data_IF_747455137589
#
_entry.id   IF_747455137589
#
_cell.length_a   1.000
_cell.length_b   1.000
_cell.length_c   1.000
_cell.angle_alpha   90.00
_cell.angle_beta   90.00
_cell.angle_gamma   90.00
#
_symmetry.space_group_name_H-M   'P 1'
#
loop_
_entity.id
_entity.type
_entity.pdbx_description
1 polymer ?
#
# COMPACT_ATOMS: atom_id res chain seq x y z
N UNK A 1 9.22 28.29 13.47
CA UNK A 1 8.85 28.47 12.28
C UNK A 1 6.99 27.70 12.37
N UNK A 2 6.80 28.50 11.42
CA UNK A 2 5.28 28.49 11.40
C UNK A 2 5.08 27.27 10.46
N UNK A 3 4.25 26.22 10.69
CA UNK A 3 4.33 24.97 10.28
C UNK A 3 2.98 25.47 8.76
N UNK A 4 3.53 25.21 7.79
CA UNK A 4 2.50 25.10 6.70
C UNK A 4 1.82 24.24 6.87
N UNK A 5 0.55 24.46 6.47
CA UNK A 5 -0.45 23.48 6.01
C UNK A 5 -0.70 22.79 4.83
N UNK A 6 -0.50 21.54 5.13
CA UNK A 6 -0.39 20.69 3.64
C UNK A 6 -1.56 20.18 3.73
N UNK A 7 -2.37 20.05 2.46
CA UNK A 7 -3.60 20.11 1.49
C UNK A 7 -3.37 18.80 1.06
N UNK A 8 -4.32 17.96 0.98
CA UNK A 8 -4.99 16.97 0.01
C UNK A 8 -5.50 17.42 -1.20
N UNK A 9 -4.97 17.72 -2.69
CA UNK A 9 -6.07 18.02 -3.59
C UNK A 9 -6.74 17.29 -4.41
N UNK A 10 -6.52 15.91 -4.14
CA UNK A 10 -7.75 15.00 -5.25
C UNK A 10 -7.04 13.38 -4.95
N UNK A 11 -8.03 12.80 -5.30
CA UNK A 11 -7.90 11.37 -5.32
C UNK A 11 -9.00 10.27 -6.15
N UNK A 12 -7.73 9.09 -6.39
CA UNK A 12 -8.36 8.31 -7.46
C UNK A 12 -7.94 6.98 -6.85
N UNK A 13 -9.32 6.61 -7.73
CA UNK A 13 -9.04 4.55 -7.18
C UNK A 13 -9.71 3.71 -8.43
N UNK A 14 -9.50 2.92 -8.51
CA UNK A 14 -9.81 1.54 -9.27
C UNK A 14 -11.29 0.71 -8.68
N UNK A 15 -11.75 0.11 -9.44
CA UNK A 15 -12.79 -0.78 -9.33
C UNK A 15 -12.00 -1.98 -8.37
N UNK A 16 -12.51 -2.15 -7.23
CA UNK A 16 -11.69 -3.28 -6.51
C UNK A 16 -12.40 -4.55 -6.47
N UNK A 17 -11.49 -5.81 -6.99
CA UNK A 17 -11.99 -7.14 -7.46
C UNK A 17 -10.87 -7.80 -8.18
N UNK A 18 -11.04 -8.87 -8.63
CA UNK A 18 -10.42 -9.47 -9.54
C UNK A 18 -10.25 -8.76 -10.80
N UNK A 19 -9.26 -8.54 -11.21
CA UNK A 19 -8.99 -7.43 -11.90
C UNK A 19 -7.95 -8.32 -12.97
N UNK A 20 -8.03 -8.04 -14.43
CA UNK A 20 -6.82 -8.72 -15.63
C UNK A 20 -5.44 -7.61 -15.72
N UNK A 21 -5.74 -6.47 -15.69
CA UNK A 21 -5.21 -5.61 -15.65
C UNK A 21 -3.64 -5.35 -14.98
N UNK A 22 -2.43 -5.26 -15.34
CA UNK A 22 -1.16 -5.22 -14.49
C UNK A 22 -1.21 -4.82 -13.40
N UNK A 23 -0.26 -4.96 -12.49
CA UNK A 23 -0.23 -4.12 -11.29
C UNK A 23 0.34 -2.92 -11.19
N UNK A 24 0.66 -2.34 -12.72
CA UNK A 24 1.22 -1.26 -13.14
C UNK A 24 0.05 -0.67 -13.54
N UNK A 25 -0.80 -0.78 -14.56
CA UNK A 25 -1.50 -0.21 -14.95
C UNK A 25 -2.47 -0.01 -13.80
N UNK A 26 -3.07 -0.91 -12.86
CA UNK A 26 -4.08 -0.39 -11.88
C UNK A 26 -3.40 0.79 -11.14
N UNK A 27 -2.44 0.51 -10.69
CA UNK A 27 -1.90 1.90 -10.03
C UNK A 27 -1.50 2.59 -11.13
N UNK A 28 -1.17 3.09 -12.51
CA UNK A 28 -1.41 4.18 -12.95
C UNK A 28 -2.75 4.62 -13.18
N UNK A 29 -3.91 3.79 -13.77
CA UNK A 29 -5.39 4.39 -13.96
C UNK A 29 -5.46 5.61 -11.98
N UNK A 30 -5.04 4.67 -11.38
CA UNK A 30 -5.75 5.26 -9.66
C UNK A 30 -4.78 6.32 -9.80
N UNK A 31 -3.46 6.73 -10.22
CA UNK A 31 -2.49 8.11 -10.19
C UNK A 31 -3.13 8.72 -11.59
N UNK A 32 -3.42 7.94 -12.28
CA UNK A 32 -4.18 9.81 -13.07
C UNK A 32 -6.07 9.85 -12.46
N UNK A 33 -6.36 9.03 -12.41
CA UNK A 33 -7.31 9.44 -11.83
C UNK A 33 -7.17 10.56 -11.04
N UNK A 34 -6.54 10.39 -9.84
CA UNK A 34 -5.86 11.41 -8.40
C UNK A 34 -5.27 12.66 -9.15
N UNK A 35 -4.55 13.09 -10.23
CA UNK A 35 -4.35 13.92 -10.89
C UNK A 35 -5.44 14.98 -11.67
N UNK A 36 -6.42 14.08 -12.10
CA UNK A 36 -7.28 14.47 -12.75
C UNK A 36 -8.22 15.23 -11.52
N UNK A 37 -8.65 14.58 -10.82
CA UNK A 37 -8.97 15.19 -9.55
C UNK A 37 -8.37 16.27 -9.05
N UNK A 38 -7.18 16.16 -8.76
CA UNK A 38 -6.32 17.57 -8.28
C UNK A 38 -6.61 18.43 -9.19
N UNK A 39 -7.11 18.71 -10.82
CA UNK A 39 -7.02 19.33 -11.61
C UNK A 39 -5.47 20.02 -11.69
N UNK A 40 -4.12 19.39 -11.44
CA UNK A 40 -2.47 19.63 -11.90
C UNK A 40 -2.53 18.63 -13.14
N UNK A 41 -1.05 18.94 -14.01
CA UNK A 41 -0.56 18.16 -14.67
C UNK A 41 0.36 17.04 -13.94
N UNK A 42 0.35 16.16 -14.58
CA UNK A 42 1.69 15.47 -14.21
C UNK A 42 3.03 15.91 -13.81
N UNK A 43 3.31 16.54 -14.87
CA UNK A 43 4.72 17.91 -14.33
C UNK A 43 5.06 18.67 -12.92
N UNK A 44 3.69 18.58 -12.59
CA UNK A 44 3.88 19.65 -11.12
C UNK A 44 4.13 18.46 -10.35
N UNK A 45 4.01 17.41 -9.91
CA UNK A 45 4.66 16.20 -9.46
C UNK A 45 5.86 15.99 -9.06
N UNK A 46 6.62 16.52 -8.13
CA UNK A 46 7.85 16.10 -7.67
C UNK A 46 8.79 15.16 -6.92
N UNK A 47 7.51 14.36 -6.50
CA UNK A 47 7.88 13.09 -6.07
C UNK A 47 6.87 12.36 -5.61
N UNK A 48 7.49 10.91 -6.21
CA UNK A 48 5.97 9.52 -5.85
C UNK A 48 6.16 8.79 -4.74
N UNK A 49 5.70 8.31 -3.83
CA UNK A 49 5.69 7.45 -2.57
C UNK A 49 4.45 6.62 -3.60
N UNK A 50 5.10 5.61 -4.12
CA UNK A 50 4.58 4.05 -3.70
C UNK A 50 4.34 2.85 -3.29
N UNK A 51 3.00 2.30 -2.08
CA UNK A 51 3.42 1.51 -2.11
C UNK A 51 2.76 -0.02 -2.17
N UNK A 52 3.45 -0.82 -2.07
CA UNK A 52 3.19 -2.07 -2.52
C UNK A 52 3.53 -3.23 -1.37
N UNK A 53 2.93 -4.47 -1.14
CA UNK A 53 4.19 -5.58 -0.52
C UNK A 53 4.29 -6.75 -1.08
N UNK A 54 3.53 -6.99 -2.28
CA UNK A 54 3.62 -8.25 -2.93
C UNK A 54 3.92 -8.05 -4.36
N UNK A 55 4.03 -7.34 -5.15
CA UNK A 55 4.51 -7.14 -6.41
C UNK A 55 5.32 -8.24 -7.12
N UNK A 56 6.13 -8.90 -6.36
CA UNK A 56 7.08 -10.24 -6.72
C UNK A 56 5.68 -10.61 -7.54
N UNK A 57 4.06 -11.33 -6.84
CA UNK A 57 3.21 -12.09 -7.22
C UNK A 57 3.33 -11.95 -8.42
N UNK A 58 3.20 -10.42 -8.70
CA UNK A 58 2.75 -9.76 -10.29
C UNK A 58 4.29 -9.63 -11.00
N UNK A 59 5.19 -10.02 -10.66
CA UNK A 59 5.99 -10.11 -11.80
C UNK A 59 7.06 -8.76 -11.41
N UNK A 60 6.47 -7.40 -10.46
CA UNK A 60 6.69 -6.31 -10.53
C UNK A 60 7.03 -5.67 -9.36
N UNK A 61 8.34 -5.59 -9.09
CA UNK A 61 9.17 -5.45 -7.86
C UNK A 61 9.65 -3.97 -7.59
N UNK A 62 9.49 -3.13 -9.33
CA UNK A 62 10.22 -1.42 -9.40
C UNK A 62 8.67 -0.59 -9.74
N UNK A 63 8.06 -1.00 -9.21
CA UNK A 63 6.58 -0.49 -9.23
C UNK A 63 6.69 1.20 -9.54
N UNK A 64 7.14 1.79 -8.77
CA UNK A 64 7.42 3.48 -8.53
C UNK A 64 7.96 4.07 -9.92
N UNK A 65 9.31 4.24 -10.24
CA UNK A 65 9.72 4.38 -11.62
C UNK A 65 9.02 3.48 -12.77
N UNK A 66 8.49 2.68 -12.56
CA UNK A 66 7.52 2.65 -13.42
C UNK A 66 6.44 2.85 -14.10
N UNK A 67 5.94 3.47 -12.76
CA UNK A 67 4.69 3.93 -12.90
C UNK A 67 5.00 5.54 -13.21
N UNK A 68 5.96 6.27 -12.08
CA UNK A 68 6.09 7.65 -12.91
C UNK A 68 6.49 7.52 -14.51
N UNK A 69 7.77 6.98 -15.43
CA UNK A 69 7.69 6.48 -16.08
C UNK A 69 6.80 6.47 -17.33
N UNK A 70 5.46 5.92 -16.79
CA UNK A 70 4.10 5.94 -17.84
C UNK A 70 3.43 7.02 -17.27
N UNK A 71 3.46 7.82 -16.45
CA UNK A 71 2.92 8.97 -16.15
C UNK A 71 4.01 10.54 -16.84
N UNK A 72 5.05 9.63 -17.55
CA UNK A 72 5.75 10.84 -18.16
C UNK A 72 6.79 11.66 -17.43
N UNK A 73 6.98 11.60 -16.41
CA UNK A 73 7.71 12.06 -15.23
C UNK A 73 8.95 11.21 -15.01
N UNK A 74 9.75 10.78 -15.19
CA UNK A 74 10.48 9.52 -15.10
C UNK A 74 11.62 10.26 -14.47
N UNK A 75 12.32 11.08 -14.50
CA UNK A 75 13.17 11.92 -13.69
C UNK A 75 13.06 12.77 -12.38
N UNK A 76 11.39 12.34 -11.93
CA UNK A 76 11.41 12.42 -10.75
C UNK A 76 11.63 11.78 -9.33
N UNK A 77 11.92 11.19 -8.12
CA UNK A 77 12.17 10.63 -7.02
C UNK A 77 10.95 10.01 -6.62
N UNK A 78 11.01 8.30 -6.91
CA UNK A 78 10.05 7.75 -6.31
C UNK A 78 10.36 6.60 -5.38
N UNK A 79 9.83 6.83 -4.16
CA UNK A 79 9.71 5.70 -2.95
C UNK A 79 8.94 4.49 -2.89
N UNK A 80 9.81 3.45 -2.78
CA UNK A 80 8.52 1.93 -3.14
C UNK A 80 8.82 1.88 -1.36
N UNK A 81 7.55 1.96 -0.78
CA UNK A 81 7.18 1.92 0.96
C UNK A 81 6.73 0.80 1.23
N UNK A 82 6.98 0.20 2.37
CA UNK A 82 6.32 -1.61 2.37
C UNK A 82 6.57 -1.36 3.90
N UNK A 83 5.22 -1.61 4.90
CA UNK A 83 5.13 -1.69 5.64
C UNK A 83 3.68 -2.52 5.89
N UNK A 84 3.87 -3.68 5.29
CA UNK A 84 2.58 -5.04 5.45
C UNK A 84 1.55 -3.84 5.15
N UNK A 85 0.41 -4.08 6.24
CA UNK A 85 -1.10 -3.58 6.05
C UNK A 85 -0.77 -1.70 6.28
N UNK A 86 0.04 -2.14 6.54
CA UNK A 86 0.20 -0.14 6.96
C UNK A 86 0.82 0.79 5.60
N UNK A 87 1.44 -0.08 4.65
CA UNK A 87 2.22 0.67 3.84
C UNK A 87 1.64 2.29 3.36
N UNK A 88 0.46 1.61 3.28
CA UNK A 88 -0.68 3.13 2.54
C UNK A 88 -0.55 4.38 3.66
N UNK A 89 -0.43 4.32 4.69
CA UNK A 89 -0.25 5.14 5.91
C UNK A 89 0.82 5.69 5.77
N UNK A 90 2.03 4.98 5.93
CA UNK A 90 3.27 5.12 5.98
C UNK A 90 4.37 5.78 4.91
N UNK A 91 3.42 5.80 3.50
CA UNK A 91 3.63 6.62 2.15
C UNK A 91 2.52 7.82 2.33
N UNK A 92 1.89 7.81 2.97
CA UNK A 92 1.00 9.49 3.02
C UNK A 92 1.81 9.97 4.36
N UNK A 93 2.28 9.78 5.62
CA UNK A 93 2.76 9.81 6.64
C UNK A 93 4.11 10.96 5.97
N UNK A 94 4.85 10.20 5.33
CA UNK A 94 6.17 10.33 4.71
C UNK A 94 6.34 11.70 3.48
N UNK A 95 4.85 11.59 2.61
CA UNK A 95 5.03 12.11 1.87
C UNK A 95 4.57 13.76 2.18
N UNK A 96 3.27 13.60 2.94
CA UNK A 96 2.93 15.09 4.45
C UNK A 96 4.08 15.16 5.10
N UNK A 97 4.88 14.45 5.57
CA UNK A 97 6.24 15.57 6.43
C UNK A 97 7.50 16.05 5.60
N UNK A 98 7.46 15.74 4.17
CA UNK A 98 8.50 16.05 3.24
C UNK A 98 7.57 17.18 2.70
N UNK A 99 6.65 17.19 2.77
CA UNK A 99 5.53 18.37 1.79
C UNK A 99 5.62 19.63 3.33
N UNK A 100 5.14 19.38 3.92
CA UNK A 100 5.33 20.21 5.71
C UNK A 100 6.72 20.56 5.93
N UNK A 101 7.86 19.88 5.33
CA UNK A 101 9.14 20.10 5.36
C UNK A 101 10.19 21.28 4.37
N UNK A 102 8.67 21.58 2.96
CA UNK A 102 9.18 22.23 2.13
C UNK A 102 10.23 21.73 1.31
N UNK A 103 10.38 20.74 1.61
CA UNK A 103 11.09 19.09 0.12
C UNK A 103 10.75 19.48 -1.19
N UNK A 104 8.97 19.12 -0.84
CA UNK A 104 8.25 19.36 -2.51
C UNK A 104 7.43 20.42 -2.12
N UNK A 105 6.58 20.88 -3.23
CA UNK A 105 5.63 21.23 -3.09
C UNK A 105 3.79 20.27 -3.46
N UNK A 106 4.10 19.32 -4.31
CA UNK A 106 3.30 18.92 -4.83
C UNK A 106 4.01 17.00 -4.85
N UNK A 107 3.10 16.14 -4.69
CA UNK A 107 3.76 15.12 -4.63
C UNK A 107 2.84 13.68 -4.73
N UNK A 108 2.82 12.80 -5.16
CA UNK A 108 1.72 11.70 -5.45
C UNK A 108 2.04 11.00 -4.50
N UNK A 109 1.59 10.58 -4.04
CA UNK A 109 0.84 8.81 -2.89
C UNK A 109 0.07 8.10 -3.43
N UNK A 110 0.69 6.79 -4.23
CA UNK A 110 -0.23 5.63 -4.19
C UNK A 110 -0.03 4.28 -4.15
N UNK A 111 -0.98 3.24 -3.92
CA UNK A 111 -0.78 2.27 -3.98
C UNK A 111 -1.43 0.91 -4.11
N UNK A 112 -0.95 0.14 -4.43
CA UNK A 112 -1.97 -1.20 -5.34
C UNK A 112 -1.00 -2.54 -4.74
N UNK A 113 -2.02 -3.31 -4.54
CA UNK A 113 -1.85 -4.79 -4.20
C UNK A 113 -3.12 -5.63 -5.25
N UNK A 114 -2.23 -6.42 -5.73
CA UNK A 114 -2.60 -7.73 -6.90
C UNK A 114 -2.19 -9.20 -6.87
N UNK A 115 -3.48 -10.08 -5.75
CA UNK A 115 -2.89 -11.20 -5.18
C UNK A 115 -3.98 -12.39 -5.52
N UNK A 116 -5.20 -11.65 -6.33
CA UNK A 116 -6.46 -12.78 -6.71
C UNK A 116 -6.40 -13.75 -7.71
N UNK A 117 -5.06 -13.45 -8.55
CA UNK A 117 -4.77 -14.20 -9.92
C UNK A 117 -3.97 -15.17 -9.36
N UNK A 118 -3.04 -15.55 -7.62
CA UNK A 118 -2.38 -16.29 -7.54
C UNK A 118 -2.58 -17.67 -6.57
N UNK A 119 -4.07 -17.69 -6.37
CA UNK A 119 -5.04 -18.81 -5.33
C UNK A 119 -4.68 -18.84 -4.33
N UNK A 120 -5.58 -19.17 -3.41
CA UNK A 120 -5.50 -18.99 -1.74
C UNK A 120 -3.99 -19.28 -1.06
N UNK A 121 -3.46 -20.70 -1.58
CA UNK A 121 -2.51 -21.46 -0.95
C UNK A 121 -1.52 -20.43 -1.16
N UNK A 122 -0.88 -19.49 -2.16
CA UNK A 122 -0.09 -18.49 -2.66
C UNK A 122 -0.08 -17.21 -2.09
N UNK A 123 -1.51 -17.14 -1.94
CA UNK A 123 -1.69 -15.67 -0.77
C UNK A 123 -1.72 -15.83 0.34
N UNK A 124 -2.48 -17.07 0.85
CA UNK A 124 -1.56 -17.25 2.48
C UNK A 124 -0.39 -17.59 2.74
N UNK A 125 0.71 -17.97 1.74
CA UNK A 125 2.13 -18.42 2.07
C UNK A 125 2.67 -16.88 1.73
N UNK A 126 2.45 -16.22 0.78
CA UNK A 126 2.75 -14.73 0.66
C UNK A 126 2.57 -14.10 2.30
N UNK A 127 1.21 -13.79 3.03
CA UNK A 127 0.48 -13.31 4.02
C UNK A 127 1.70 -13.63 5.30
N UNK A 128 2.37 -14.94 5.01
CA UNK A 128 2.88 -15.45 5.99
C UNK A 128 4.58 -14.88 6.01
N UNK A 129 4.91 -14.22 4.86
CA UNK A 129 5.86 -13.20 4.82
C UNK A 129 6.19 -11.96 5.26
N UNK A 130 4.58 -11.40 6.06
CA UNK A 130 4.17 -10.39 7.24
C UNK A 130 4.56 -10.77 8.13
N UNK A 131 4.69 -11.49 8.63
CA UNK A 131 5.29 -11.96 10.10
C UNK A 131 6.89 -12.46 10.03
N UNK A 132 7.16 -13.02 11.21
CA UNK A 132 8.78 -13.75 11.63
C UNK A 132 8.34 -14.91 10.70
N UNK A 133 9.03 -14.89 9.51
CA UNK A 133 8.60 -16.22 8.28
C UNK A 133 9.73 -17.72 9.30
N UNK A 134 11.18 -17.02 9.45
CA UNK A 134 11.89 -18.37 10.28
C UNK A 134 10.95 -19.00 11.24
N UNK A 135 10.25 -18.15 12.34
CA UNK A 135 9.83 -18.72 13.60
C UNK A 135 8.26 -18.99 13.45
N UNK A 136 7.57 -17.95 12.54
CA UNK A 136 6.28 -18.25 13.16
C UNK A 136 5.94 -19.26 11.75
N UNK A 137 6.25 -18.67 10.73
CA UNK A 137 5.41 -19.06 9.43
C UNK A 137 6.06 -20.15 8.89
N UNK A 138 7.07 -20.82 9.17
CA UNK A 138 7.95 -22.49 8.97
C UNK A 138 6.78 -23.58 9.90
N UNK A 139 6.54 -22.70 10.79
CA UNK A 139 5.96 -23.45 12.12
C UNK A 139 4.74 -23.91 11.74
N UNK A 140 4.05 -23.02 10.40
CA UNK A 140 2.62 -23.30 10.33
C UNK A 140 1.48 -22.15 10.43
N UNK A 141 2.33 -21.17 11.18
CA UNK A 141 1.29 -20.11 11.45
C UNK A 141 0.56 -18.82 10.54
N UNK A 142 -0.48 -18.77 10.12
CA UNK A 142 -0.94 -18.13 9.23
C UNK A 142 -1.52 -16.87 9.99
N UNK A 143 -1.56 -15.56 9.51
CA UNK A 143 -2.68 -14.81 9.50
C UNK A 143 -3.88 -15.48 10.23
N UNK A 144 -4.88 -15.79 9.82
CA UNK A 144 -6.04 -16.00 11.26
C UNK A 144 -5.74 -16.79 11.78
N UNK A 145 -4.56 -17.88 11.89
CA UNK A 145 -4.17 -18.49 12.72
C UNK A 145 -3.59 -17.63 14.30
N UNK A 146 -2.76 -17.08 13.49
CA UNK A 146 -2.18 -15.89 14.57
C UNK A 146 -3.42 -15.10 15.35
N UNK A 147 -4.53 -14.37 14.30
CA UNK A 147 -5.64 -13.72 15.35
C UNK A 147 -6.23 -14.93 15.85
N UNK A 148 -6.45 -15.63 15.51
CA UNK A 148 -7.60 -17.08 16.39
C UNK A 148 -7.07 -16.83 17.94
N UNK A 149 -5.33 -17.16 18.00
CA UNK A 149 -4.75 -17.27 19.35
C UNK A 149 -4.80 -15.79 19.99
N UNK A 150 -4.72 -14.68 19.10
CA UNK A 150 -4.93 -13.85 20.12
C UNK A 150 -6.59 -13.27 20.45
N UNK A 151 -7.39 -13.84 19.95
CA UNK A 151 -8.99 -13.93 20.27
C UNK A 151 -9.11 -14.82 21.32
N UNK A 152 -8.20 -15.86 21.48
CA UNK A 152 -8.29 -17.08 22.37
C UNK A 152 -7.36 -16.21 23.78
N UNK A 153 -6.85 -15.72 23.51
CA UNK A 153 -6.32 -14.88 24.77
C UNK A 153 -7.14 -13.89 25.52
N UNK A 154 -7.58 -13.42 24.08
CA UNK A 154 -8.80 -12.10 25.02
C UNK A 154 -9.90 -12.70 25.42
N UNK A 155 -10.89 -14.15 25.15
CA UNK A 155 -11.53 -14.69 25.55
C UNK A 155 -11.30 -15.13 27.07
N UNK A 156 -10.03 -15.63 27.16
CA UNK A 156 -9.61 -15.72 28.61
C UNK A 156 -9.11 -14.61 29.39
N UNK A 157 -8.62 -13.78 29.50
CA UNK A 157 -8.21 -12.21 29.97
C UNK A 157 -9.62 -11.91 30.38
N UNK A 158 -10.48 -12.04 29.54
CA UNK A 158 -11.83 -10.67 29.89
C UNK A 158 -12.87 -11.27 29.84
N UNK A 159 -13.03 -12.98 30.04
CA UNK A 159 -14.12 -13.80 30.57
C UNK A 159 -15.35 -13.64 29.21
N UNK A 160 -14.78 -13.61 27.83
CA UNK A 160 -15.69 -13.04 26.87
C UNK A 160 -15.87 -14.34 26.46
N UNK A 161 -17.08 -14.28 25.07
CA UNK A 161 -17.49 -15.74 24.76
C UNK A 161 -17.52 -15.45 23.30
N UNK A 162 -17.43 -16.61 22.62
CA UNK A 162 -17.41 -16.58 20.94
C UNK A 162 -18.38 -15.84 20.57
N UNK A 163 -19.15 -15.39 21.26
CA UNK A 163 -20.70 -14.71 20.57
C UNK A 163 -20.14 -13.44 20.89
N UNK A 164 -19.04 -12.52 21.66
CA UNK A 164 -18.80 -11.60 21.60
C UNK A 164 -17.74 -10.92 20.57
N UNK A 165 -17.46 -12.08 20.01
CA UNK A 165 -16.14 -11.79 18.47
C UNK A 165 -17.17 -11.99 17.15
N UNK A 166 -18.37 -12.20 17.06
CA UNK A 166 -19.67 -12.26 16.07
C UNK A 166 -19.79 -10.86 15.26
#
# INVERSE_FOLDING_TARGET
MERESVCVLGGGSTKYGKLDDSISDITLQASVGAIESAGIEPKEIEAGYISNVFGVADKQVHLGPVVMSNLGISECPSLSIESACGSGSVSFREAFANVAAGFYDAVLVTGTEKVTHTGTDWTTTYFSYCSDFFYEGQAGASFPGLFASMARAYLNEFDATEEDLA
#
